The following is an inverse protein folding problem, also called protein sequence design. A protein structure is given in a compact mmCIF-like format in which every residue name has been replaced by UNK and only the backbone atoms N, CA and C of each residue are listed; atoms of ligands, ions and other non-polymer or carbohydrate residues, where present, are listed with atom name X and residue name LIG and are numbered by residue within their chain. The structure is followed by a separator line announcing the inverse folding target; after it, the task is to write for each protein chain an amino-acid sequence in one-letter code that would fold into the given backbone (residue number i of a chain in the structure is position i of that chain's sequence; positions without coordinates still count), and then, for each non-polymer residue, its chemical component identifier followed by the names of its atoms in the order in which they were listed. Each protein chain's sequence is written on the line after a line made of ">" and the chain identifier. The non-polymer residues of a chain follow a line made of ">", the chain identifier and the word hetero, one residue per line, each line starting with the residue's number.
data_IF_113697599518
#
_entry.id   IF_113697599518
#
_cell.length_a   1.000
_cell.length_b   1.000
_cell.length_c   1.000
_cell.angle_alpha   90.00
_cell.angle_beta   90.00
_cell.angle_gamma   90.00
#
_symmetry.space_group_name_H-M   'P 1'
#
loop_
_entity.id
_entity.type
_entity.pdbx_description
1 polymer ?
#
# COMPACT_ATOMS: atom_id res chain seq x y z
N UNK A 1 -22.62 -6.25 11.61
CA UNK A 1 -22.30 -6.22 10.43
C UNK A 1 -23.17 -5.81 8.97
N UNK A 2 -24.55 -6.76 9.39
CA UNK A 2 -25.76 -5.76 8.60
C UNK A 2 -26.09 -4.53 8.35
N UNK A 3 -25.70 -3.96 9.29
CA UNK A 3 -25.68 -2.33 8.98
C UNK A 3 -24.72 -1.70 8.33
N UNK A 4 -23.56 -2.24 8.44
CA UNK A 4 -22.31 -1.58 8.19
C UNK A 4 -22.13 -2.00 6.12
N UNK A 5 -22.62 -3.10 5.97
CA UNK A 5 -23.04 -3.45 4.37
C UNK A 5 -23.61 -2.41 3.98
N UNK A 6 -24.95 -2.55 4.84
CA UNK A 6 -25.80 -1.52 3.89
C UNK A 6 -25.31 -0.21 3.60
N UNK A 7 -24.34 0.31 4.61
CA UNK A 7 -24.13 1.76 4.89
C UNK A 7 -23.35 1.88 3.74
N UNK A 8 -22.38 0.91 3.59
CA UNK A 8 -21.24 0.66 2.50
C UNK A 8 -22.07 1.36 0.87
N UNK A 9 -23.40 0.25 0.71
CA UNK A 9 -23.96 0.49 -0.08
C UNK A 9 -24.34 1.31 -0.13
N UNK A 10 -25.34 2.70 0.03
CA UNK A 10 -25.79 3.99 0.45
C UNK A 10 -24.87 4.87 0.03
N UNK A 11 -23.30 4.88 0.47
CA UNK A 11 -22.20 5.58 -0.15
C UNK A 11 -21.76 4.68 -1.43
N UNK A 12 -21.99 3.71 -1.58
CA UNK A 12 -21.06 3.66 -2.99
C UNK A 12 -22.33 4.19 -3.73
N UNK A 13 -23.61 4.27 -3.69
CA UNK A 13 -24.81 4.96 -4.71
C UNK A 13 -24.30 6.02 -4.84
N UNK A 14 -24.14 6.84 -3.52
CA UNK A 14 -24.08 7.93 -3.76
C UNK A 14 -22.86 9.45 -4.26
N UNK A 15 -21.35 7.89 -3.93
CA UNK A 15 -20.35 8.76 -4.95
C UNK A 15 -20.59 8.44 -6.53
N UNK A 16 -21.05 7.21 -6.64
CA UNK A 16 -21.64 6.77 -7.99
C UNK A 16 -22.46 8.04 -8.75
N UNK A 17 -23.73 8.85 -7.80
CA UNK A 17 -24.75 9.66 -8.61
C UNK A 17 -24.03 10.99 -8.63
N UNK A 18 -22.80 11.17 -7.61
CA UNK A 18 -21.95 12.41 -7.23
C UNK A 18 -21.23 12.53 -8.69
N UNK A 19 -20.76 11.13 -9.63
CA UNK A 19 -20.40 11.47 -10.59
C UNK A 19 -20.74 12.12 -12.15
N UNK A 20 -22.09 11.90 -11.72
CA UNK A 20 -22.58 12.57 -13.08
C UNK A 20 -23.47 13.94 -12.42
N UNK A 21 -23.69 14.29 -11.06
CA UNK A 21 -24.20 15.38 -10.48
C UNK A 21 -23.43 16.61 -10.86
N UNK A 22 -24.03 17.46 -11.52
CA UNK A 22 -23.60 18.85 -11.75
C UNK A 22 -23.64 19.68 -9.95
N UNK A 23 -22.38 20.24 -9.40
CA UNK A 23 -21.92 20.85 -8.32
C UNK A 23 -22.44 20.25 -7.34
N UNK A 24 -21.97 18.66 -7.67
CA UNK A 24 -22.62 17.56 -6.13
C UNK A 24 -21.39 17.48 -4.84
N UNK A 25 -20.72 18.03 -5.33
CA UNK A 25 -19.93 18.15 -3.69
C UNK A 25 -20.32 19.22 -3.00
N UNK A 26 -20.57 20.21 -3.47
CA UNK A 26 -21.72 21.14 -2.39
C UNK A 26 -22.88 20.76 -1.87
N UNK A 27 -23.64 20.18 -2.56
CA UNK A 27 -25.26 19.09 -2.49
C UNK A 27 -25.14 17.16 -1.66
N UNK A 28 -23.67 17.31 -1.54
CA UNK A 28 -23.04 15.93 -0.51
C UNK A 28 -24.25 15.36 0.21
N UNK A 29 -24.47 16.47 0.95
CA UNK A 29 -24.92 16.06 2.41
C UNK A 29 -26.65 15.83 1.87
N UNK A 30 -27.41 16.31 0.93
CA UNK A 30 -28.46 16.03 0.83
C UNK A 30 -28.70 15.09 -0.38
N UNK A 31 -27.53 14.38 -0.95
CA UNK A 31 -27.75 13.94 -2.30
C UNK A 31 -27.48 12.17 -0.82
N UNK A 32 -26.89 12.40 0.27
CA UNK A 32 -26.42 11.20 1.62
C UNK A 32 -27.67 11.00 1.78
N UNK A 33 -28.90 12.29 2.41
CA UNK A 33 -30.06 11.93 3.36
C UNK A 33 -30.69 11.56 2.28
N UNK A 34 -30.68 11.72 1.41
CA UNK A 34 -32.03 11.25 -0.08
C UNK A 34 -31.86 9.99 -0.43
N UNK A 35 -30.27 9.53 -0.14
CA UNK A 35 -30.02 8.10 -0.57
C UNK A 35 -30.24 7.07 0.73
N UNK A 36 -29.76 7.80 1.77
CA UNK A 36 -30.46 6.72 3.11
C UNK A 36 -31.70 6.86 3.20
N UNK A 37 -32.54 7.64 3.14
CA UNK A 37 -34.15 7.83 2.69
C UNK A 37 -34.79 6.72 2.05
N UNK A 38 -33.83 6.41 0.62
CA UNK A 38 -34.53 5.88 -0.07
C UNK A 38 -34.22 4.17 0.12
N UNK A 39 -32.63 3.73 0.43
CA UNK A 39 -32.11 2.42 0.31
C UNK A 39 -31.90 1.92 1.40
N UNK A 40 -31.83 2.50 2.70
CA UNK A 40 -31.40 2.40 3.74
C UNK A 40 -32.45 2.67 4.95
N UNK A 41 -33.79 2.89 4.42
CA UNK A 41 -34.77 3.49 5.67
C UNK A 41 -34.77 2.30 7.21
N UNK A 42 -34.45 3.39 8.53
CA UNK A 42 -34.19 2.48 9.23
C UNK A 42 -32.44 2.66 9.85
N UNK A 43 -31.56 2.77 8.98
CA UNK A 43 -30.44 2.67 8.89
C UNK A 43 -29.90 3.79 10.50
N UNK A 44 -29.66 3.23 11.66
CA UNK A 44 -28.93 3.52 12.44
C UNK A 44 -27.82 5.16 12.56
N UNK A 45 -26.90 4.01 12.11
CA UNK A 45 -25.57 5.23 12.30
C UNK A 45 -25.48 5.82 10.62
N UNK A 46 -25.92 6.76 11.01
CA UNK A 46 -25.82 7.40 9.51
C UNK A 46 -24.28 8.36 9.40
N UNK A 47 -23.66 8.69 10.74
CA UNK A 47 -22.48 8.74 10.63
C UNK A 47 -21.33 8.38 10.03
N UNK A 48 -21.55 6.88 9.84
CA UNK A 48 -20.75 6.12 9.24
C UNK A 48 -20.45 6.08 7.77
N UNK A 49 -22.04 6.59 6.90
CA UNK A 49 -22.20 6.88 5.77
C UNK A 49 -21.85 8.00 5.30
N UNK A 50 -21.93 9.46 6.02
CA UNK A 50 -21.22 10.43 5.72
C UNK A 50 -19.98 10.47 5.83
N UNK A 51 -18.70 9.69 6.94
CA UNK A 51 -17.66 9.54 7.04
C UNK A 51 -16.80 8.75 5.96
N UNK A 52 -17.44 8.16 5.38
CA UNK A 52 -16.76 6.98 4.55
C UNK A 52 -17.04 7.94 3.35
N UNK A 53 -18.25 8.51 2.91
CA UNK A 53 -18.10 9.17 1.36
C UNK A 53 -17.23 10.50 1.50
N UNK A 54 -17.46 10.98 2.51
CA UNK A 54 -16.70 12.83 2.62
C UNK A 54 -15.08 12.24 2.66
N UNK A 55 -15.07 10.87 3.28
CA UNK A 55 -13.17 10.71 3.58
C UNK A 55 -12.45 10.16 1.98
N UNK A 56 -13.62 9.30 1.25
CA UNK A 56 -13.23 9.22 0.23
C UNK A 56 -13.22 10.30 -0.87
N UNK A 57 -14.24 11.39 -1.07
CA UNK A 57 -14.00 12.48 -1.84
C UNK A 57 -12.53 13.51 -1.17
N UNK A 58 -12.63 13.51 0.30
CA UNK A 58 -11.28 14.31 0.54
C UNK A 58 -10.22 13.62 -0.30
N UNK A 59 -9.78 12.35 -0.22
CA UNK A 59 -8.85 11.33 -0.53
C UNK A 59 -8.76 11.00 -2.00
N UNK A 60 -10.00 11.33 -2.94
CA UNK A 60 -9.90 10.71 -3.61
C UNK A 60 -8.67 11.14 -4.78
N UNK A 61 -8.16 12.31 -5.12
CA UNK A 61 -7.02 12.11 -6.15
C UNK A 61 -5.69 11.44 -5.76
N UNK A 62 -5.70 11.07 -4.51
CA UNK A 62 -4.51 10.18 -4.16
C UNK A 62 -5.14 8.28 -4.33
N UNK A 63 -6.04 8.36 -4.19
CA UNK A 63 -6.56 7.01 -4.24
C UNK A 63 -6.97 6.55 -5.88
N UNK A 64 -7.48 7.45 -6.14
CA UNK A 64 -7.04 7.52 -7.97
C UNK A 64 -5.88 6.95 -8.02
N UNK A 65 -5.12 8.28 -8.21
CA UNK A 65 -3.44 7.97 -8.48
C UNK A 65 -3.01 6.24 -7.65
N UNK A 66 -3.35 5.66 -6.80
CA UNK A 66 -3.32 4.34 -6.75
C UNK A 66 -3.96 3.62 -7.30
N UNK A 67 -4.93 3.62 -7.49
CA UNK A 67 -5.85 2.09 -8.59
C UNK A 67 -5.10 2.68 -10.10
N UNK A 68 -4.60 3.91 -10.28
CA UNK A 68 -4.07 3.68 -11.97
C UNK A 68 -2.70 3.08 -11.53
N UNK A 69 -1.91 3.08 -10.70
CA UNK A 69 -0.59 2.13 -10.23
C UNK A 69 -1.19 0.52 -9.69
N UNK A 70 -2.00 0.71 -9.51
CA UNK A 70 -2.46 -0.98 -9.27
C UNK A 70 -2.76 -1.74 -10.43
N UNK A 71 -3.63 -0.99 -11.47
CA UNK A 71 -4.30 -1.45 -12.85
C UNK A 71 -3.88 -0.34 -13.71
N UNK A 72 -2.19 -0.45 -14.34
CA UNK A 72 -1.38 -0.15 -15.59
C UNK A 72 -2.44 -0.03 -16.51
N UNK A 73 -3.38 -0.87 -16.89
CA UNK A 73 -3.22 -1.03 -18.29
C UNK A 73 -4.75 -0.66 -17.97
N UNK A 74 -5.45 -0.11 -17.35
CA UNK A 74 -7.24 0.12 -17.17
C UNK A 74 -6.63 2.07 -16.40
N UNK A 75 -6.52 2.76 -17.33
CA UNK A 75 -6.67 4.30 -17.21
C UNK A 75 -8.01 4.16 -15.88
N UNK A 76 -8.44 5.50 -15.16
CA UNK A 76 -9.43 5.42 -14.43
C UNK A 76 -10.55 5.90 -15.16
N UNK A 77 -10.43 6.28 -16.06
CA UNK A 77 -12.07 6.91 -17.37
C UNK A 77 -12.55 5.83 -17.58
N UNK A 78 -11.05 4.40 -17.77
CA UNK A 78 -11.88 3.55 -18.73
C UNK A 78 -12.48 2.56 -17.72
N UNK A 79 -12.54 2.21 -16.32
CA UNK A 79 -13.03 2.03 -15.61
C UNK A 79 -14.53 2.17 -15.53
N UNK A 80 -14.89 1.22 -15.30
CA UNK A 80 -16.82 1.40 -15.26
C UNK A 80 -16.91 2.24 -13.53
N UNK A 81 -17.55 3.22 -13.72
CA UNK A 81 -18.26 3.63 -12.53
C UNK A 81 -18.61 3.19 -10.91
N UNK A 82 -19.04 2.21 -11.26
CA UNK A 82 -19.42 1.26 -10.35
C UNK A 82 -18.20 0.41 -9.66
N UNK A 83 -17.05 0.03 -10.98
CA UNK A 83 -16.01 -0.71 -9.76
C UNK A 83 -15.04 0.69 -9.60
N UNK A 84 -14.97 1.96 -10.13
CA UNK A 84 -14.40 2.88 -9.81
C UNK A 84 -14.59 3.03 -8.54
N UNK A 85 -15.85 3.50 -7.69
CA UNK A 85 -16.51 3.81 -6.77
C UNK A 85 -16.21 3.10 -5.61
N UNK A 86 -16.25 1.44 -5.84
CA UNK A 86 -15.80 0.38 -5.19
C UNK A 86 -14.81 0.16 -4.52
N UNK A 87 -14.07 0.36 -5.61
CA UNK A 87 -12.01 0.49 -5.36
C UNK A 87 -11.79 2.03 -4.43
N UNK A 88 -13.05 2.52 -4.62
CA UNK A 88 -12.09 4.00 -4.11
C UNK A 88 -12.85 4.25 -2.73
N UNK A 89 -14.07 3.14 -2.41
CA UNK A 89 -14.31 2.92 -1.31
C UNK A 89 -13.92 2.10 -0.29
N UNK A 90 -13.48 1.00 -1.03
CA UNK A 90 -12.33 -0.26 -0.31
C UNK A 90 -10.90 0.10 0.33
N UNK A 91 -10.27 1.35 -1.07
CA UNK A 91 -9.41 1.88 -0.76
C UNK A 91 -8.90 2.70 0.09
N UNK A 92 -10.07 3.66 0.36
CA UNK A 92 -10.25 4.48 1.48
C UNK A 92 -9.92 3.47 2.67
N UNK A 93 -10.92 2.44 3.00
CA UNK A 93 -11.19 1.40 4.17
C UNK A 93 -9.71 1.05 4.52
N UNK A 94 -9.20 0.65 3.30
CA UNK A 94 -7.93 0.05 3.81
C UNK A 94 -6.13 1.18 4.03
N UNK A 95 -6.67 2.24 3.45
CA UNK A 95 -5.45 2.96 3.82
C UNK A 95 -5.16 4.50 4.63
N UNK A 96 -6.82 4.21 4.79
CA UNK A 96 -7.02 5.38 5.67
C UNK A 96 -8.06 5.40 7.05
N UNK A 97 -8.51 3.51 6.59
CA UNK A 97 -9.97 3.34 7.97
C UNK A 97 -9.09 3.11 9.48
N UNK A 98 -9.79 2.84 10.29
CA UNK A 98 -9.59 2.71 11.20
C UNK A 98 -9.57 1.27 11.57
N UNK A 99 -8.27 0.72 11.65
CA UNK A 99 -8.10 -1.26 11.16
C UNK A 99 -8.35 -1.50 12.91
N UNK A 100 -8.65 -1.13 13.94
CA UNK A 100 -9.48 -1.61 14.88
C UNK A 100 -10.98 -1.86 14.49
N UNK A 101 -11.40 -0.91 13.65
CA UNK A 101 -12.71 -1.55 13.79
C UNK A 101 -12.97 -2.01 12.56
N UNK A 102 -12.34 -1.97 11.55
CA UNK A 102 -12.23 -2.57 10.19
C UNK A 102 -11.34 -3.05 10.31
N UNK A 103 -11.28 -4.35 10.07
CA UNK A 103 -9.85 -5.12 9.20
C UNK A 103 -9.88 -5.36 7.87
N UNK A 104 -8.34 -5.13 7.69
CA UNK A 104 -8.65 -5.37 6.29
C UNK A 104 -9.22 -6.37 5.42
N UNK A 105 -9.21 -7.53 5.59
CA UNK A 105 -9.84 -8.42 4.89
C UNK A 105 -11.12 -8.39 5.41
N UNK A 106 -11.94 -7.68 5.67
CA UNK A 106 -13.18 -6.56 5.91
C UNK A 106 -13.64 -6.13 5.07
N UNK A 107 -12.67 -4.94 4.73
CA UNK A 107 -12.80 -4.32 3.92
C UNK A 107 -12.90 -4.52 2.44
N UNK A 108 -11.73 -5.62 2.15
CA UNK A 108 -11.45 -6.18 1.08
C UNK A 108 -12.70 -7.11 0.47
N UNK A 109 -12.98 -8.14 1.46
CA UNK A 109 -14.66 -8.53 1.08
C UNK A 109 -15.56 -7.91 0.77
N UNK A 110 -16.14 -6.57 1.75
CA UNK A 110 -17.26 -6.05 1.51
C UNK A 110 -16.77 -5.21 0.05
N UNK A 111 -15.50 -4.62 -0.38
CA UNK A 111 -15.65 -3.48 -1.58
C UNK A 111 -16.14 -4.90 -2.69
N UNK A 112 -15.28 -6.33 -2.49
CA UNK A 112 -15.88 -7.37 -3.39
C UNK A 112 -17.63 -7.68 -3.80
N UNK A 113 -18.00 -7.99 -2.55
CA UNK A 113 -19.82 -8.16 -2.54
C UNK A 113 -20.46 -6.96 -2.92
N UNK A 114 -20.15 -5.44 -2.83
CA UNK A 114 -20.26 -4.08 -3.38
C UNK A 114 -19.87 -4.57 -5.06
N UNK A 115 -18.96 -4.88 -5.29
CA UNK A 115 -18.55 -5.46 -6.98
C UNK A 115 -19.41 -5.93 -7.37
N UNK A 116 -19.74 -7.59 -7.09
CA UNK A 116 -20.79 -8.32 -7.28
C UNK A 116 -22.38 -7.75 -7.30
N UNK A 117 -22.14 -7.08 -6.40
CA UNK A 117 -24.02 -6.76 -6.38
C UNK A 117 -24.23 -5.18 -7.41
N UNK A 118 -23.42 -4.14 -7.56
CA UNK A 118 -23.69 -3.42 -8.42
C UNK A 118 -23.13 -3.03 -9.32
N UNK A 119 -21.84 -4.30 -10.19
CA UNK A 119 -21.37 -4.46 -10.92
C UNK A 119 -21.27 -5.49 -12.11
N UNK A 120 -20.99 -5.72 -13.28
CA UNK A 120 -21.04 -7.08 -14.18
C UNK A 120 -20.46 -8.33 -13.52
N UNK A 121 -20.44 -9.04 -14.40
CA UNK A 121 -20.16 -10.40 -13.82
C UNK A 121 -18.47 -10.60 -13.62
N UNK A 122 -17.29 -9.53 -14.22
CA UNK A 122 -16.14 -9.54 -13.77
C UNK A 122 -15.44 -8.66 -12.86
N UNK A 123 -16.74 -8.17 -12.33
CA UNK A 123 -16.38 -6.63 -11.29
C UNK A 123 -15.83 -6.80 -10.26
N UNK A 124 -16.20 -8.07 -9.55
CA UNK A 124 -16.05 -8.70 -8.22
C UNK A 124 -14.54 -9.54 -8.32
N UNK A 125 -13.99 -9.99 -9.35
CA UNK A 125 -12.35 -10.45 -9.59
C UNK A 125 -11.57 -9.36 -10.05
N UNK A 126 -12.11 -8.12 -10.85
CA UNK A 126 -11.41 -6.84 -10.80
C UNK A 126 -11.12 -6.44 -9.77
N UNK A 127 -11.94 -5.88 -9.00
CA UNK A 127 -12.16 -5.37 -7.61
C UNK A 127 -10.71 -6.01 -6.54
N UNK A 128 -11.27 -7.78 -6.71
CA UNK A 128 -10.80 -8.30 -5.31
C UNK A 128 -8.50 -7.99 -6.20
N UNK A 129 -8.66 -8.27 -7.73
CA UNK A 129 -7.46 -8.01 -8.45
C UNK A 129 -6.39 -6.79 -7.96
N UNK A 130 -7.03 -5.59 -7.81
CA UNK A 130 -6.65 -4.06 -7.75
C UNK A 130 -6.62 -4.09 -6.11
N UNK A 131 -7.49 -4.20 -5.23
CA UNK A 131 -7.24 -4.24 -3.60
C UNK A 131 -6.38 -5.50 -3.13
N UNK A 132 -6.41 -6.46 -3.46
CA UNK A 132 -5.22 -7.69 -3.18
C UNK A 132 -3.91 -6.91 -3.39
N UNK A 133 -3.64 -6.28 -4.69
CA UNK A 133 -2.19 -5.60 -5.25
C UNK A 133 -1.82 -4.45 -4.14
N UNK A 134 -2.75 -3.87 -3.84
CA UNK A 134 -2.40 -2.83 -3.02
C UNK A 134 -2.31 -3.39 -1.22
N UNK A 135 -3.12 -4.39 -1.09
CA UNK A 135 -3.24 -4.96 0.48
C UNK A 135 -1.47 -5.80 0.39
N UNK A 136 -0.88 -6.40 -0.66
CA UNK A 136 0.56 -7.04 -0.77
C UNK A 136 1.88 -5.99 -0.43
N UNK A 137 1.57 -4.89 -1.26
CA UNK A 137 2.15 -3.88 -1.17
C UNK A 137 2.05 -2.92 0.01
N UNK A 138 1.58 -3.08 0.71
CA UNK A 138 1.23 -2.38 2.07
C UNK A 138 2.09 -3.23 2.92
N UNK A 139 2.50 -4.61 2.92
CA UNK A 139 3.33 -5.47 3.56
C UNK A 139 2.32 -6.07 4.95
N UNK A 140 1.14 -6.22 4.85
CA UNK A 140 0.36 -7.14 5.85
C UNK A 140 0.52 -8.48 5.64
N UNK A 141 1.23 -9.35 6.44
CA UNK A 141 0.54 -11.04 6.52
C UNK A 141 -0.49 -11.56 5.94
N UNK A 142 -0.62 -12.24 5.04
CA UNK A 142 -2.15 -13.08 4.48
C UNK A 142 -2.39 -13.97 5.78
N UNK A 143 -3.27 -13.43 6.85
CA UNK A 143 -3.83 -14.52 7.30
C UNK A 143 -4.97 -15.27 6.33
N UNK A 144 -5.82 -16.04 5.82
CA UNK A 144 -6.56 -16.46 4.33
C UNK A 144 -7.59 -15.23 4.38
N UNK A 145 -7.81 -15.05 2.86
CA UNK A 145 -8.68 -14.61 2.82
C UNK A 145 -9.37 -15.62 2.05
N UNK A 146 -10.66 -16.37 2.39
CA UNK A 146 -11.10 -16.94 1.64
C UNK A 146 -11.44 -17.15 0.37
N UNK A 147 -10.73 -18.14 -0.65
CA UNK A 147 -10.94 -19.01 -1.50
C UNK A 147 -10.05 -20.77 -1.24
N UNK A 148 -10.59 -21.47 -1.26
CA UNK A 148 -9.65 -22.80 -1.38
C UNK A 148 -9.10 -23.14 -2.48
N UNK A 149 -7.81 -22.38 -2.97
CA UNK A 149 -7.57 -22.90 -4.51
C UNK A 149 -6.19 -24.11 -3.44
N UNK A 150 -6.70 -25.32 -3.61
CA UNK A 150 -5.54 -26.29 -3.41
C UNK A 150 -3.81 -25.87 -3.51
N UNK A 151 -3.21 -25.76 -2.34
CA UNK A 151 -2.22 -25.75 -1.77
C UNK A 151 -0.57 -25.97 -2.87
N UNK A 152 -0.62 -25.33 -3.71
CA UNK A 152 1.19 -25.42 -4.07
C UNK A 152 2.10 -24.30 -2.94
N UNK A 153 3.19 -25.34 -2.12
CA UNK A 153 3.91 -24.10 -1.56
C UNK A 153 3.86 -22.97 -2.17
N UNK A 154 4.15 -22.10 -1.49
CA UNK A 154 4.92 -20.31 -1.90
C UNK A 154 5.35 -20.76 -2.58
N UNK A 155 6.01 -20.31 -3.91
CA UNK A 155 7.42 -20.19 -4.38
C UNK A 155 8.30 -19.03 -3.32
N UNK A 156 9.41 -19.55 -3.37
CA UNK A 156 10.26 -18.91 -2.46
C UNK A 156 11.14 -17.66 -3.97
N UNK A 157 10.53 -16.58 -2.58
CA UNK A 157 11.62 -15.49 -3.31
C UNK A 157 13.08 -15.12 -2.51
N UNK A 158 13.99 -15.00 -2.52
CA UNK A 158 15.13 -14.28 -1.60
C UNK A 158 15.55 -12.79 -2.34
N UNK A 159 15.10 -11.93 -1.79
CA UNK A 159 15.58 -10.54 -1.90
C UNK A 159 16.90 -9.86 -0.93
N UNK A 160 17.46 -9.14 -1.02
CA UNK A 160 18.08 -8.61 -0.30
C UNK A 160 18.31 -7.22 -0.44
N UNK A 161 18.50 -6.27 0.69
CA UNK A 161 18.50 -4.37 0.72
C UNK A 161 19.08 -4.24 1.99
N UNK A 162 19.45 -2.73 2.42
CA UNK A 162 20.18 -2.62 3.02
C UNK A 162 19.55 -0.96 3.76
N UNK A 163 19.89 -1.21 5.03
CA UNK A 163 19.89 0.40 5.83
C UNK A 163 21.39 1.38 5.18
N UNK A 164 21.15 1.93 4.48
CA UNK A 164 21.78 2.61 3.93
C UNK A 164 22.18 4.03 4.56
N UNK A 165 23.73 4.15 4.99
CA UNK A 165 23.88 5.25 6.00
C UNK A 165 25.33 6.05 5.39
N UNK A 166 25.22 7.66 6.03
CA UNK A 166 26.56 8.56 5.97
C UNK A 166 27.02 9.29 6.95
N UNK A 167 27.74 9.59 6.97
CA UNK A 167 28.28 10.36 8.03
C UNK A 167 27.57 12.21 7.73
N UNK A 168 26.77 12.26 7.46
CA UNK A 168 26.64 13.98 6.87
C UNK A 168 27.32 15.12 8.59
N UNK A 169 27.24 16.61 8.21
CA UNK A 169 27.46 17.75 9.20
C UNK A 169 26.88 17.54 10.51
N UNK A 170 25.44 17.21 10.26
CA UNK A 170 24.65 17.13 11.84
C UNK A 170 24.96 15.51 12.71
N UNK A 171 25.26 14.87 12.03
CA UNK A 171 25.51 13.14 12.72
C UNK A 171 25.24 12.07 11.33
N UNK A 172 24.47 11.00 12.00
CA UNK A 172 24.09 10.01 11.52
C UNK A 172 23.44 10.51 9.77
N UNK A 173 23.02 10.35 9.18
CA UNK A 173 22.00 9.82 7.83
C UNK A 173 21.68 9.15 7.02
N UNK A 174 20.60 8.28 7.09
CA UNK A 174 19.90 7.48 6.46
C UNK A 174 19.48 7.54 5.10
N UNK A 175 19.44 6.66 3.78
CA UNK A 175 18.65 7.08 2.75
C UNK A 175 17.36 5.97 2.99
N UNK A 176 16.30 7.14 2.49
CA UNK A 176 15.08 6.17 2.47
C UNK A 176 14.49 6.26 0.94
N UNK A 177 13.66 5.53 0.67
CA UNK A 177 12.80 4.99 -0.77
C UNK A 177 11.21 5.80 -0.12
N UNK A 178 10.44 6.34 -1.10
CA UNK A 178 8.99 6.83 -0.99
C UNK A 178 8.38 6.34 -1.61
N UNK A 179 7.21 4.92 -1.08
CA UNK A 179 6.48 4.77 -2.17
C UNK A 179 5.36 5.26 -2.44
N UNK A 180 4.84 5.03 -3.84
CA UNK A 180 3.29 5.47 -3.71
C UNK A 180 2.02 5.29 -2.77
N UNK A 181 2.27 4.71 -1.82
CA UNK A 181 0.94 4.27 -0.70
C UNK A 181 1.25 5.92 0.05
N UNK A 182 2.67 6.57 -0.03
CA UNK A 182 2.80 7.35 0.78
C UNK A 182 3.84 6.87 2.46
N UNK A 183 4.69 5.90 2.22
CA UNK A 183 5.22 4.96 3.19
C UNK A 183 6.64 5.31 3.05
N UNK A 184 7.90 5.68 4.03
CA UNK A 184 9.38 5.65 3.64
C UNK A 184 9.30 4.27 3.81
N UNK A 185 10.37 3.47 3.01
CA UNK A 185 10.86 1.91 3.23
C UNK A 185 12.13 1.91 2.90
N UNK A 186 12.94 0.83 2.57
CA UNK A 186 14.50 0.37 2.47
C UNK A 186 14.40 0.30 0.70
N UNK A 187 15.56 0.54 0.42
CA UNK A 187 16.21 0.17 -1.27
C UNK A 187 16.06 -1.61 -1.01
N UNK A 188 15.26 -2.22 -1.95
CA UNK A 188 15.14 -4.13 -1.83
C UNK A 188 15.03 -4.77 -2.95
N UNK A 189 15.96 -5.43 -3.46
CA UNK A 189 15.56 -5.86 -4.80
C UNK A 189 15.65 -7.50 -4.97
N UNK A 190 15.35 -8.14 -5.56
CA UNK A 190 16.13 -9.37 -6.13
C UNK A 190 17.25 -9.98 -5.79
N UNK A 191 17.68 -10.91 -5.62
CA UNK A 191 18.57 -11.53 -6.02
C UNK A 191 18.84 -11.95 -7.66
N UNK A 192 19.70 -12.10 -8.61
CA UNK A 192 19.96 -12.27 -9.25
C UNK A 192 21.51 -13.27 -9.51
N UNK A 193 21.47 -13.79 -10.73
CA UNK A 193 22.56 -14.72 -11.34
C UNK A 193 23.52 -14.98 -10.46
N UNK A 194 22.72 -15.68 -9.31
CA UNK A 194 23.88 -16.26 -8.39
C UNK A 194 24.57 -15.67 -7.40
N UNK A 195 24.40 -13.88 -7.48
CA UNK A 195 24.77 -12.96 -6.68
C UNK A 195 24.79 -13.81 -5.09
N UNK A 196 25.36 -13.09 -4.36
CA UNK A 196 25.39 -13.06 -2.76
C UNK A 196 24.31 -12.00 -2.01
N UNK A 197 23.60 -12.53 -1.21
CA UNK A 197 22.63 -11.44 -1.08
C UNK A 197 23.30 -9.80 -0.37
N UNK A 198 24.49 -9.85 -0.07
CA UNK A 198 25.33 -8.61 0.09
C UNK A 198 25.61 -7.86 -1.44
N UNK A 199 26.23 -8.49 -2.63
CA UNK A 199 25.62 -8.07 -4.22
C UNK A 199 24.68 -7.96 -4.68
N UNK A 200 23.81 -8.59 -4.16
CA UNK A 200 22.17 -7.57 -4.90
C UNK A 200 21.96 -6.47 -3.77
N UNK A 201 21.96 -6.80 -2.61
CA UNK A 201 22.06 -5.51 -1.76
C UNK A 201 22.55 -4.15 -2.59
N UNK A 202 24.11 -4.61 -2.62
CA UNK A 202 24.74 -3.45 -3.50
C UNK A 202 24.13 -3.08 -4.75
N UNK A 203 24.10 -3.93 -5.73
CA UNK A 203 23.40 -3.46 -7.11
C UNK A 203 22.15 -3.09 -7.04
N UNK A 204 21.28 -3.55 -6.35
CA UNK A 204 19.71 -3.08 -5.73
C UNK A 204 20.09 -1.52 -5.99
N UNK A 205 20.69 -0.74 -4.76
CA UNK A 205 21.21 0.46 -4.38
C UNK A 205 21.69 1.21 -5.39
N UNK A 206 22.52 0.35 -6.24
CA UNK A 206 22.79 1.49 -7.66
C UNK A 206 22.04 1.82 -8.33
N UNK A 207 20.94 0.70 -8.48
CA UNK A 207 20.18 0.63 -9.67
C UNK A 207 18.75 2.05 -9.54
N UNK A 208 18.23 1.60 -8.11
CA UNK A 208 16.95 2.12 -7.50
C UNK A 208 17.59 3.63 -7.57
N UNK A 209 18.63 4.24 -6.00
CA UNK A 209 18.74 5.37 -5.60
C UNK A 209 20.33 6.26 -6.02
N UNK A 210 21.32 5.27 -7.07
CA UNK A 210 22.30 5.77 -7.55
C UNK A 210 23.59 5.54 -7.10
N UNK A 211 23.28 5.00 -5.66
CA UNK A 211 24.75 5.18 -4.70
C UNK A 211 25.55 4.16 -4.97
N UNK A 212 26.37 4.53 -4.44
CA UNK A 212 28.14 3.28 -4.59
C UNK A 212 28.12 3.46 -2.87
N UNK A 213 27.67 2.19 -2.33
CA UNK A 213 28.14 1.66 -1.10
C UNK A 213 28.97 0.62 -0.71
N UNK A 214 29.72 0.66 0.18
CA UNK A 214 30.20 -0.50 1.03
C UNK A 214 29.07 -1.21 1.60
N UNK A 215 28.96 -2.48 2.07
CA UNK A 215 27.82 -3.20 2.39
C UNK A 215 28.90 -3.97 3.79
N UNK A 216 28.26 -4.19 4.82
CA UNK A 216 28.86 -4.21 6.18
C UNK A 216 27.95 -5.60 6.84
N UNK A 217 28.16 -5.57 7.87
CA UNK A 217 26.97 -6.72 8.65
C UNK A 217 25.83 -6.91 8.09
N UNK A 218 24.99 -7.76 8.08
CA UNK A 218 23.71 -8.21 8.43
C UNK A 218 22.85 -7.69 9.79
N UNK A 219 21.76 -7.22 9.47
CA UNK A 219 21.09 -6.45 10.30
C UNK A 219 20.15 -6.92 11.12
N UNK A 220 19.19 -7.72 9.49
CA UNK A 220 18.06 -8.83 10.28
C UNK A 220 17.39 -9.07 8.76
N UNK A 221 16.19 -9.77 8.89
CA UNK A 221 15.42 -10.18 7.93
C UNK A 221 14.15 -9.92 7.98
N UNK A 222 13.46 -9.87 6.98
CA UNK A 222 11.64 -9.74 6.85
C UNK A 222 11.30 -11.11 6.08
N UNK A 223 10.61 -11.55 6.25
CA UNK A 223 9.64 -12.58 5.86
C UNK A 223 8.01 -12.04 5.83
N UNK A 224 7.12 -12.32 4.21
CA UNK A 224 6.32 -11.30 3.80
C UNK A 224 5.61 -12.52 2.61
N UNK A 225 4.48 -12.77 2.60
CA UNK A 225 3.79 -13.50 1.47
C UNK A 225 3.16 -12.91 0.67
N UNK A 226 3.14 -12.51 -0.68
CA UNK A 226 2.86 -11.79 -2.07
C UNK A 226 2.12 -12.40 -2.77
N UNK A 227 1.04 -12.62 -3.06
CA UNK A 227 0.55 -13.31 -4.48
C UNK A 227 1.20 -12.65 -5.59
N UNK A 228 1.77 -13.24 -6.59
CA UNK A 228 2.18 -13.05 -7.97
C UNK A 228 1.28 -13.55 -8.95
N UNK A 229 0.39 -12.16 -9.77
CA UNK A 229 -0.52 -12.76 -11.04
C UNK A 229 0.10 -14.07 -11.62
N UNK A 230 0.93 -14.23 -11.58
CA UNK A 230 1.23 -15.25 -12.25
C UNK A 230 1.71 -16.67 -11.92
N UNK A 231 2.91 -16.32 -10.84
CA UNK A 231 3.28 -17.68 -10.29
C UNK A 231 2.57 -18.00 -9.09
N UNK A 232 1.35 -17.07 -8.30
CA UNK A 232 0.56 -17.74 -7.16
C UNK A 232 1.34 -16.97 -6.03
N UNK A 233 0.95 -17.41 -4.86
CA UNK A 233 1.64 -17.20 -3.38
C UNK A 233 3.36 -17.24 -3.37
N UNK A 234 3.79 -16.56 -3.26
CA UNK A 234 5.38 -16.36 -3.41
C UNK A 234 5.33 -15.88 -1.69
N UNK A 235 6.38 -16.97 -1.10
CA UNK A 235 7.18 -15.86 0.01
C UNK A 235 8.19 -15.36 0.22
N UNK A 236 8.33 -13.83 -0.28
CA UNK A 236 9.50 -13.27 -0.22
C UNK A 236 10.56 -13.30 1.14
N UNK A 237 11.58 -13.31 1.19
CA UNK A 237 12.39 -13.34 2.21
C UNK A 237 13.68 -12.34 2.18
N UNK A 238 13.55 -11.08 2.78
CA UNK A 238 14.36 -10.39 2.59
C UNK A 238 15.11 -9.99 3.17
N UNK A 239 16.99 -9.68 3.26
CA UNK A 239 17.84 -9.89 4.11
C UNK A 239 18.25 -8.40 3.97
N UNK A 240 18.15 -7.73 5.04
CA UNK A 240 19.03 -6.51 5.40
C UNK A 240 20.29 -6.29 5.61
N UNK A 241 21.12 -5.55 5.50
CA UNK A 241 22.38 -5.14 5.27
C UNK A 241 22.83 -3.60 6.35
N UNK A 242 23.77 -3.68 6.82
CA UNK A 242 24.22 -2.27 6.82
C UNK A 242 24.90 -1.35 5.73
N UNK A 243 24.95 -0.73 5.23
CA UNK A 243 25.65 0.00 3.89
C UNK A 243 26.32 1.08 4.29
N UNK A 244 27.25 1.59 4.02
CA UNK A 244 27.89 3.13 4.00
C UNK A 244 28.23 3.49 2.83
N UNK A 245 27.18 4.99 2.40
CA UNK A 245 27.63 5.63 1.61
C UNK A 245 28.88 6.67 1.68
N UNK A 246 30.21 6.51 1.17
CA UNK A 246 30.90 7.52 1.27
C UNK A 246 30.35 9.18 1.30
N UNK A 247 30.01 9.60 0.17
CA UNK A 247 29.43 10.97 -0.39
C UNK A 247 28.52 10.16 -1.89
N UNK A 248 27.23 11.62 -1.70
CA UNK A 248 26.63 11.53 -2.75
C UNK A 248 25.04 11.82 -2.70
N UNK A 249 24.70 12.07 -3.81
CA UNK A 249 23.12 12.58 -4.18
C UNK A 249 22.59 11.46 -4.90
N UNK A 250 21.45 11.41 -3.46
CA UNK A 250 19.75 10.24 -3.87
C UNK A 250 19.75 11.05 -5.85
N UNK A 251 19.77 9.33 -6.58
CA UNK A 251 19.33 9.86 -7.64
C UNK A 251 18.12 8.34 -7.94
N UNK A 252 16.66 8.56 -7.32
CA UNK A 252 15.66 7.86 -7.92
C UNK A 252 15.61 7.49 -9.54
N UNK A 253 15.60 6.18 -9.69
CA UNK A 253 15.36 6.17 -10.77
C UNK A 253 13.51 5.74 -10.76
N UNK A 254 13.12 6.50 -12.22
CA UNK A 254 11.47 5.83 -11.68
C UNK A 254 11.30 4.64 -12.11
N UNK A 255 10.98 3.18 -11.50
CA UNK A 255 11.37 1.91 -11.61
C UNK A 255 11.07 1.39 -9.93
N UNK A 256 9.99 0.41 -10.49
CA UNK A 256 9.32 -0.03 -8.86
C UNK A 256 8.27 0.03 -7.93
N UNK A 257 7.47 1.21 -8.52
CA UNK A 257 6.61 2.29 -7.73
C UNK A 257 7.39 2.66 -6.46
N UNK A 258 8.62 3.51 -6.53
CA UNK A 258 8.84 4.50 -6.09
C UNK A 258 8.66 6.00 -6.77
N UNK A 259 8.60 6.69 -5.71
CA UNK A 259 8.08 8.15 -6.19
C UNK A 259 9.09 9.17 -5.66
N UNK A 260 9.87 9.45 -4.67
CA UNK A 260 10.90 9.82 -3.90
C UNK A 260 11.63 8.74 -3.18
N UNK A 261 13.18 9.72 -3.16
CA UNK A 261 14.26 8.92 -2.38
C UNK A 261 15.08 10.16 -1.96
N UNK A 262 15.69 10.21 -0.30
CA UNK A 262 16.10 11.01 0.22
C UNK A 262 17.13 10.34 1.50
N UNK A 263 17.47 11.31 2.39
CA UNK A 263 18.83 11.02 3.24
C UNK A 263 17.62 12.04 4.34
N UNK A 264 17.82 11.25 5.53
CA UNK A 264 16.99 11.20 6.62
C UNK A 264 17.56 11.77 7.80
N UNK A 265 17.75 12.40 8.84
CA UNK A 265 18.30 12.20 10.00
C UNK A 265 17.88 11.36 11.16
N UNK A 266 18.86 10.82 11.93
CA UNK A 266 17.90 10.02 12.72
C UNK A 266 16.89 10.62 13.62
N UNK A 267 16.57 12.05 14.15
CA UNK A 267 15.52 12.15 14.87
C UNK A 267 14.44 12.63 13.86
N UNK A 268 14.27 12.99 12.29
CA UNK A 268 13.53 12.90 11.81
C UNK A 268 12.85 11.57 11.53
N UNK A 269 13.24 10.35 11.49
CA UNK A 269 13.03 9.25 11.46
C UNK A 269 11.41 8.68 12.13
N UNK A 270 11.09 9.74 13.20
CA UNK A 270 10.24 9.16 13.71
C UNK A 270 8.83 9.81 13.41
N UNK A 271 8.80 11.26 12.80
CA UNK A 271 7.90 11.54 11.99
C UNK A 271 6.87 10.60 10.84
N UNK A 272 8.15 10.01 10.55
CA UNK A 272 8.22 9.03 9.27
C UNK A 272 7.02 8.72 8.84
N UNK A 273 6.49 8.05 8.03
CA UNK A 273 5.17 6.85 8.25
C UNK A 273 5.94 6.30 6.95
N UNK A 274 6.33 4.84 8.18
CA UNK A 274 7.23 3.96 7.90
C UNK A 274 6.73 2.74 8.46
N UNK A 275 6.54 1.54 7.72
CA UNK A 275 6.37 0.44 7.64
C UNK A 275 6.90 -0.31 9.19
N UNK A 276 6.08 -1.21 9.91
CA UNK A 276 6.61 -1.42 11.13
C UNK A 276 7.82 -2.86 11.34
N UNK A 277 7.51 -3.16 10.29
CA UNK A 277 8.76 -4.40 10.08
C UNK A 277 10.07 -3.64 9.90
N UNK A 278 9.74 -2.37 8.80
CA UNK A 278 11.17 -1.81 8.49
C UNK A 278 11.38 -0.61 9.70
N UNK A 279 10.56 -0.68 10.45
CA UNK A 279 11.07 0.40 12.22
C UNK A 279 11.96 -0.56 12.64
N UNK A 280 11.42 -1.62 13.12
CA UNK A 280 12.69 -2.76 13.21
C UNK A 280 13.72 -2.85 13.15
N UNK A 281 13.70 -2.52 11.74
CA UNK A 281 15.37 -2.87 10.90
C UNK A 281 16.33 -1.67 11.25
N UNK A 282 15.35 -0.38 11.03
CA UNK A 282 15.87 0.60 11.16
C UNK A 282 16.73 0.76 12.96
N UNK A 283 15.62 0.70 13.88
CA UNK A 283 16.15 0.43 15.58
C UNK A 283 17.42 -0.52 15.31
N UNK A 284 17.76 -1.69 14.94
CA UNK A 284 18.63 -2.47 14.70
C UNK A 284 19.46 -2.21 14.16
N UNK A 285 19.91 -1.34 13.09
CA UNK A 285 20.76 -0.29 12.63
C UNK A 285 21.44 0.69 13.28
N UNK A 286 20.22 1.35 14.06
CA UNK A 286 20.99 2.56 14.22
C UNK A 286 21.61 1.86 15.84
N UNK A 287 20.82 1.68 16.75
CA UNK A 287 21.85 0.45 17.96
C UNK A 287 22.97 0.29 17.38
N UNK A 288 23.48 -0.64 16.35
CA UNK A 288 24.54 -1.36 15.86
C UNK A 288 25.26 0.01 15.69
N UNK A 289 25.02 0.63 14.95
CA UNK A 289 25.96 1.74 14.65
C UNK A 289 26.63 2.92 16.02
N UNK A 290 25.70 3.06 17.14
CA UNK A 290 26.11 3.27 18.01
C UNK A 290 26.58 2.68 19.59
N UNK A 291 27.20 1.90 18.65
CA UNK A 291 28.03 0.50 19.34
C UNK A 291 29.48 0.27 18.93
N UNK A 292 29.47 1.11 17.89
CA UNK A 292 30.71 1.27 16.98
C UNK A 292 31.74 2.73 17.24
#
# INVERSE_FOLDING_TARGET
>A
MANRHLSRSVAMQTLFERDFVQEADSKIDSIIQRNIEQFAPGLDDVSFVQDLVRGVIGKQKKIDSIIEKAAPEWPIDQIAAVDRNVLRIGLFELLFGNKKEVPYKVAINEAIELAKSFGGDSSGKFVNGVLGTVYRELGVEEEDIGEEKKDKPPIEEKLSGAVVYRKGDKGLEFALVHDVFGYWTLSKGRIEGGESEAEGAKREIKEEIGLDVSIGQEIGKNEYIASDPEKGKVKKSVTYFLASAENGDIKLKKTGGLDEAKWFQMQDLVDLKIYDDIRGILAEAIKTLKKK
#
